data_IF_489810494283
#
_entry.id   IF_489810494283
#
_cell.length_a   1.000
_cell.length_b   1.000
_cell.length_c   1.000
_cell.angle_alpha   90.00
_cell.angle_beta   90.00
_cell.angle_gamma   90.00
#
_symmetry.space_group_name_H-M   'P 1'
#
loop_
_entity.id
_entity.type
_entity.pdbx_description
1 polymer ?
#
# COMPACT_ATOMS: atom_id res chain seq x y z
N UNK A 1 -9.70 5.58 -3.77
CA UNK A 1 -9.41 6.71 -2.59
C UNK A 1 -8.55 7.62 -2.84
N UNK A 2 -8.24 8.76 -2.13
CA UNK A 2 -7.09 9.65 -2.10
C UNK A 2 -6.23 9.67 -1.35
N UNK A 3 -4.78 9.43 -1.43
CA UNK A 3 -3.42 9.39 -0.15
C UNK A 3 -4.32 10.32 0.81
N UNK A 4 -4.89 11.18 0.92
CA UNK A 4 -4.96 12.20 2.20
C UNK A 4 -6.31 10.99 2.95
N UNK A 5 -6.81 9.81 2.34
CA UNK A 5 -8.06 9.50 2.88
C UNK A 5 -7.28 8.32 3.69
N UNK A 6 -6.49 7.88 2.87
CA UNK A 6 -5.76 6.45 3.58
C UNK A 6 -5.12 6.88 4.85
N UNK A 7 -4.17 8.20 4.78
CA UNK A 7 -3.61 8.25 5.63
C UNK A 7 -4.20 8.72 6.97
N UNK A 8 -5.32 9.40 7.24
CA UNK A 8 -6.53 9.82 8.14
C UNK A 8 -6.86 8.01 8.32
N UNK A 9 -7.12 7.05 7.97
CA UNK A 9 -7.46 5.99 8.40
C UNK A 9 -6.32 5.25 9.56
N UNK A 10 -5.26 5.37 8.40
CA UNK A 10 -3.86 4.96 9.29
C UNK A 10 -3.68 5.30 10.45
N UNK A 11 -4.27 6.92 10.44
CA UNK A 11 -3.83 7.73 11.84
C UNK A 11 -4.58 7.31 12.94
N UNK A 12 -5.91 6.62 12.13
CA UNK A 12 -6.94 6.58 13.10
C UNK A 12 -6.69 4.83 13.52
N UNK A 13 -5.47 4.06 13.74
CA UNK A 13 -5.15 3.13 13.63
C UNK A 13 -5.59 1.52 12.80
N UNK A 14 -6.02 2.21 11.52
CA UNK A 14 -6.37 1.25 10.69
C UNK A 14 -4.73 0.63 10.25
N UNK A 15 -4.35 -0.87 10.10
CA UNK A 15 -3.54 -1.28 9.41
C UNK A 15 -3.66 -1.95 8.33
N UNK A 16 -4.32 -1.65 7.17
CA UNK A 16 -4.79 -2.04 5.78
C UNK A 16 -3.72 -3.22 5.30
N UNK A 17 -3.89 -4.40 4.70
CA UNK A 17 -3.22 -5.01 3.62
C UNK A 17 -3.25 -4.62 2.49
N UNK A 18 -2.38 -4.06 2.00
CA UNK A 18 -2.20 -3.84 0.60
C UNK A 18 -1.73 -4.62 -0.73
N UNK A 19 -1.62 -4.46 -2.17
CA UNK A 19 -0.95 -5.11 -2.97
C UNK A 19 -0.78 -4.27 -4.08
N UNK A 20 0.75 -4.04 -4.40
CA UNK A 20 0.96 -3.15 -5.30
C UNK A 20 0.39 -3.32 -6.51
N UNK A 21 0.23 -2.14 -7.34
CA UNK A 21 -0.69 -2.66 -8.76
C UNK A 21 0.72 -1.88 -9.76
N UNK A 22 0.11 -2.11 -11.38
CA UNK A 22 0.73 -1.70 -12.13
C UNK A 22 1.49 0.22 -12.29
N UNK A 23 0.68 0.95 -11.60
CA UNK A 23 0.73 2.36 -10.97
C UNK A 23 2.04 2.50 -10.09
N UNK A 24 2.69 1.29 -9.65
CA UNK A 24 3.81 1.29 -8.31
C UNK A 24 4.81 2.26 -9.09
N UNK A 25 5.34 1.93 -10.18
CA UNK A 25 6.60 2.95 -10.77
C UNK A 25 6.38 4.29 -10.91
N UNK A 26 4.90 5.06 -11.24
CA UNK A 26 4.56 6.80 -11.12
C UNK A 26 5.10 7.14 -10.03
N UNK A 27 5.11 6.45 -8.63
CA UNK A 27 5.26 7.01 -7.31
C UNK A 27 6.19 6.40 -6.14
N UNK A 28 6.56 5.34 -6.69
CA UNK A 28 7.30 4.80 -6.26
C UNK A 28 8.92 4.54 -6.23
N UNK A 29 9.91 5.11 -6.10
CA UNK A 29 11.57 4.78 -6.57
C UNK A 29 11.81 3.25 -6.52
N UNK A 30 12.02 3.40 -7.54
CA UNK A 30 12.23 1.74 -7.94
C UNK A 30 12.91 0.41 -6.66
N UNK A 31 12.02 -0.22 -6.50
CA UNK A 31 12.33 -1.45 -5.37
C UNK A 31 10.87 -2.26 -5.31
N UNK A 32 9.89 -1.66 -5.12
CA UNK A 32 8.97 -2.71 -4.86
C UNK A 32 8.31 -2.92 -6.81
N UNK A 33 7.73 -4.42 -6.44
CA UNK A 33 7.20 -4.77 -7.78
C UNK A 33 5.76 -4.73 -8.07
N UNK A 34 4.97 -4.86 -9.17
CA UNK A 34 3.92 -5.05 -9.08
C UNK A 34 3.31 -6.12 -8.43
N UNK A 35 1.92 -6.35 -7.79
CA UNK A 35 1.62 -7.71 -7.30
C UNK A 35 2.86 -7.69 -6.44
N UNK A 36 3.27 -7.38 -5.49
CA UNK A 36 3.93 -7.25 -3.98
C UNK A 36 2.76 -6.99 -2.92
N UNK A 37 2.84 -7.36 -1.87
CA UNK A 37 1.84 -7.28 -0.75
C UNK A 37 2.59 -6.82 0.62
N UNK A 38 2.24 -5.67 1.35
CA UNK A 38 2.25 -5.30 2.54
C UNK A 38 1.70 -5.06 3.26
N UNK A 39 1.69 -4.92 4.76
CA UNK A 39 0.89 -4.29 6.26
C UNK A 39 1.43 -2.99 5.82
N UNK A 40 0.35 -1.86 6.19
CA UNK A 40 0.82 -0.78 6.36
C UNK A 40 0.58 -0.49 8.09
N UNK A 41 1.39 -0.02 8.52
CA UNK A 41 1.93 -0.38 10.06
C UNK A 41 2.57 0.96 10.91
N UNK A 42 2.52 2.32 10.20
CA UNK A 42 2.52 3.20 10.30
C UNK A 42 2.05 4.44 9.37
N UNK A 43 1.92 5.63 9.46
CA UNK A 43 1.57 6.92 8.44
C UNK A 43 2.33 8.47 9.18
N UNK A 44 3.23 8.75 8.60
CA UNK A 44 3.72 10.52 9.23
C UNK A 44 3.63 11.45 7.64
N UNK A 45 3.39 12.40 8.21
CA UNK A 45 3.57 13.20 6.98
C UNK A 45 4.79 14.09 7.04
N UNK A 46 5.73 13.73 5.76
CA UNK A 46 7.30 14.69 5.74
C UNK A 46 6.90 15.40 4.80
N UNK A 47 7.82 16.75 4.96
CA UNK A 47 7.51 17.81 3.63
C UNK A 47 6.15 18.08 3.14
N UNK A 48 6.10 17.49 1.89
CA UNK A 48 5.25 17.81 1.01
C UNK A 48 4.50 16.52 0.61
N UNK A 49 4.88 15.06 1.38
CA UNK A 49 4.46 13.84 1.37
C UNK A 49 4.06 12.92 2.53
N UNK A 50 3.28 12.08 2.15
CA UNK A 50 2.68 11.32 2.96
C UNK A 50 3.48 10.03 2.72
N UNK A 51 4.49 9.51 3.92
CA UNK A 51 5.06 8.28 3.90
C UNK A 51 4.18 7.49 5.08
N UNK A 52 4.43 6.26 4.42
CA UNK A 52 3.62 4.66 4.84
C UNK A 52 4.73 4.42 5.18
N UNK A 53 4.75 3.56 5.85
CA UNK A 53 6.04 2.44 6.73
C UNK A 53 4.80 0.96 6.11
N UNK A 54 5.63 0.17 5.60
CA UNK A 54 5.04 -1.34 5.56
C UNK A 54 6.00 -2.46 5.91
N UNK A 55 4.88 -3.17 6.59
CA UNK A 55 6.07 -4.23 7.12
C UNK A 55 5.57 -5.34 5.33
N UNK A 56 6.54 -6.32 5.35
CA UNK A 56 6.78 -7.07 4.30
C UNK A 56 6.50 -7.91 4.70
N UNK A 57 6.90 -8.58 5.79
CA UNK A 57 7.82 -10.07 6.20
C UNK A 57 6.59 -10.96 6.18
N UNK A 58 5.23 -10.59 6.41
CA UNK A 58 4.09 -11.47 6.74
C UNK A 58 3.86 -12.15 4.78
N UNK A 59 4.35 -11.40 3.92
CA UNK A 59 3.90 -11.92 2.52
C UNK A 59 5.73 -11.78 2.08
N UNK A 60 6.57 -12.24 2.51
CA UNK A 60 7.67 -12.78 2.24
C UNK A 60 7.94 -13.73 1.17
N UNK A 61 7.12 -14.83 1.34
CA UNK A 61 7.30 -15.58 0.50
C UNK A 61 6.96 -15.70 -0.68
N UNK A 62 5.55 -14.90 -0.52
CA UNK A 62 4.92 -14.53 -1.57
C UNK A 62 5.18 -13.24 -2.62
N UNK A 63 5.96 -12.59 -2.02
CA UNK A 63 6.48 -11.38 -2.33
C UNK A 63 7.93 -11.86 -3.60
N UNK A 64 8.45 -12.56 -2.92
CA UNK A 64 9.75 -12.98 -3.64
C UNK A 64 9.08 -14.16 -5.25
N UNK A 65 8.26 -14.42 -4.77
CA UNK A 65 7.39 -15.86 -5.90
C UNK A 65 6.80 -14.38 -7.34
N UNK A 66 6.98 -13.25 -7.05
CA UNK A 66 6.36 -12.18 -7.97
C UNK A 66 7.28 -11.40 -8.24
N UNK A 67 8.59 -11.33 -7.56
CA UNK A 67 9.68 -10.17 -8.00
C UNK A 67 10.24 -10.40 -9.26
N UNK A 68 10.47 -9.36 -9.99
CA UNK A 68 11.45 -9.31 -11.16
C UNK A 68 12.67 -9.22 -10.50
N UNK A 69 13.48 -9.84 -11.57
CA UNK A 69 14.78 -10.08 -11.71
C UNK A 69 15.69 -9.20 -12.80
N UNK A 70 15.52 -7.98 -12.13
CA UNK A 70 15.85 -6.69 -13.29
C UNK A 70 16.76 -5.93 -12.75
N UNK A 71 16.77 -6.18 -11.72
CA UNK A 71 18.34 -5.75 -10.95
C UNK A 71 19.85 -6.24 -11.11
N UNK A 72 20.70 -5.34 -11.64
CA UNK A 72 22.14 -5.74 -12.08
C UNK A 72 22.87 -6.27 -11.18
N UNK A 73 23.86 -7.54 -11.25
CA UNK A 73 24.88 -8.01 -11.15
C UNK A 73 25.83 -7.28 -10.84
N UNK A 74 27.27 -7.70 -9.96
CA UNK A 74 28.26 -6.99 -10.05
C UNK A 74 28.69 -7.61 -11.84
N UNK A 75 28.25 -7.81 -12.97
CA UNK A 75 28.87 -8.36 -14.23
C UNK A 75 28.34 -7.21 -14.51
N UNK A 76 27.15 -6.74 -14.20
CA UNK A 76 26.25 -5.17 -14.83
C UNK A 76 24.80 -6.39 -15.83
N UNK A 77 24.60 -7.73 -15.63
CA UNK A 77 23.24 -8.30 -16.20
C UNK A 77 22.24 -8.43 -15.10
N UNK A 78 21.53 -8.07 -15.41
CA UNK A 78 19.81 -7.93 -15.30
C UNK A 78 19.17 -9.11 -14.20
N UNK A 79 19.94 -10.01 -13.29
CA UNK A 79 19.06 -11.36 -12.62
C UNK A 79 19.11 -11.59 -11.70
N UNK A 80 19.47 -10.16 -10.91
CA UNK A 80 18.96 -10.05 -9.31
C UNK A 80 17.18 -9.83 -9.16
N UNK A 81 16.97 -10.49 -8.22
CA UNK A 81 15.63 -9.31 -7.31
C UNK A 81 16.11 -8.41 -6.66
N UNK A 82 14.85 -7.47 -6.34
CA UNK A 82 15.31 -6.75 -5.08
C UNK A 82 15.45 -7.47 -4.00
N UNK A 83 14.82 -7.86 -3.51
CA UNK A 83 15.61 -9.15 -1.85
C UNK A 83 16.97 -9.67 -2.13
N UNK A 84 17.56 -9.67 -3.25
CA UNK A 84 19.24 -9.86 -3.19
C UNK A 84 19.91 -8.86 -3.64
N UNK A 85 19.45 -7.77 -3.34
CA UNK A 85 20.16 -6.38 -3.09
C UNK A 85 20.26 -6.12 -1.67
N UNK A 86 21.39 -5.22 -1.72
CA UNK A 86 21.84 -4.39 -0.67
C UNK A 86 20.87 -3.44 0.20
N UNK A 87 20.36 -3.12 -1.12
CA UNK A 87 18.89 -2.21 -0.71
C UNK A 87 17.61 -2.96 0.03
N UNK A 88 17.13 -4.20 0.33
CA UNK A 88 16.00 -4.63 0.66
C UNK A 88 16.46 -4.83 1.99
N UNK A 89 15.18 -4.14 3.02
CA UNK A 89 15.27 -3.88 4.07
C UNK A 89 15.73 -5.01 4.98
N UNK A 90 16.43 -5.32 5.88
CA UNK A 90 17.01 -6.41 6.60
C UNK A 90 15.84 -6.76 7.71
N UNK A 91 14.84 -5.35 8.14
CA UNK A 91 13.89 -5.80 8.84
C UNK A 91 12.63 -5.98 8.11
N UNK A 92 12.50 -6.08 6.89
CA UNK A 92 11.29 -5.92 6.09
C UNK A 92 10.87 -4.65 6.08
N UNK A 93 10.97 -4.23 6.12
CA UNK A 93 10.39 -3.11 6.89
C UNK A 93 10.72 -1.30 6.01
N UNK A 94 9.70 -0.93 4.88
CA UNK A 94 10.20 -0.43 3.65
C UNK A 94 9.39 1.08 4.15
N UNK A 95 9.67 1.98 3.10
CA UNK A 95 8.86 3.19 3.24
C UNK A 95 8.87 3.73 2.07
N UNK A 96 7.06 4.20 1.42
CA UNK A 96 6.96 4.57 0.87
C UNK A 96 6.39 5.94 0.54
N UNK A 97 7.13 6.92 -0.39
CA UNK A 97 6.24 8.60 0.27
C UNK A 97 4.95 8.30 -1.25
N UNK A 98 4.39 9.02 -0.77
CA UNK A 98 3.20 9.56 -1.83
C UNK A 98 2.71 10.96 -1.70
N UNK A 99 2.82 11.76 -2.67
CA UNK A 99 1.93 13.33 -2.86
C UNK A 99 0.96 13.43 -2.39
N UNK A 100 0.77 14.49 -1.41
CA UNK A 100 -0.32 15.28 -0.91
C UNK A 100 -1.05 15.90 -2.25
N UNK A 101 -1.32 15.26 -3.13
CA UNK A 101 -2.34 16.02 -4.42
C UNK A 101 -3.29 15.07 -4.24
N UNK A 102 -4.51 15.51 -4.70
CA UNK A 102 -6.00 15.33 -5.01
C UNK A 102 -5.96 14.36 -5.93
N UNK A 103 -5.12 14.32 -7.04
CA UNK A 103 -5.17 13.83 -8.81
C UNK A 103 -4.43 12.51 -8.08
N UNK A 104 -3.51 12.88 -7.16
CA UNK A 104 -2.67 11.18 -7.22
C UNK A 104 -3.61 9.83 -6.81
N UNK A 105 -4.09 8.85 -7.40
CA UNK A 105 -4.93 7.38 -7.67
C UNK A 105 -3.13 6.93 -6.79
N UNK A 106 -3.61 6.02 -5.77
CA UNK A 106 -3.28 5.15 -5.00
C UNK A 106 -2.67 4.12 -5.74
N UNK A 107 -1.25 3.58 -6.07
CA UNK A 107 -0.43 2.70 -6.65
C UNK A 107 -0.84 1.39 -6.04
N UNK A 108 -1.90 1.07 -5.58
CA UNK A 108 -1.87 -0.25 -4.14
C UNK A 108 -3.69 -0.81 -4.53
N UNK A 109 -3.80 -1.49 -4.79
CA UNK A 109 -5.48 -1.63 -3.97
C UNK A 109 -5.34 -2.68 -2.80
N UNK A 110 -6.43 -2.53 -1.91
CA UNK A 110 -6.57 -3.83 -0.59
C UNK A 110 -6.71 -4.81 -0.75
N UNK A 111 -6.28 -5.90 0.12
CA UNK A 111 -6.52 -7.24 -0.24
C UNK A 111 -8.24 -7.87 0.17
N UNK A 112 -8.76 -8.27 -0.21
CA UNK A 112 -9.94 -9.48 0.91
C UNK A 112 -10.18 -9.64 1.65
N UNK A 113 -9.25 -9.44 2.77
CA UNK A 113 -9.25 -9.25 3.68
C UNK A 113 -9.74 -7.64 4.38
N UNK A 114 -9.44 -6.90 3.86
CA UNK A 114 -9.84 -5.27 3.60
C UNK A 114 -10.94 -5.24 2.36
N UNK A 115 -12.00 -5.99 1.85
CA UNK A 115 -13.26 -5.80 1.18
C UNK A 115 -14.19 -4.92 1.44
N UNK A 116 -14.36 -4.55 2.79
CA UNK A 116 -14.98 -3.17 3.30
C UNK A 116 -14.38 -1.89 3.17
N UNK A 117 -13.27 -1.99 3.22
CA UNK A 117 -12.30 -0.93 3.12
C UNK A 117 -11.94 -0.58 1.18
N UNK A 118 -12.20 -1.36 0.61
CA UNK A 118 -12.57 -1.48 -0.97
C UNK A 118 -13.43 -1.27 -1.39
N UNK A 119 -14.72 -1.38 -0.96
CA UNK A 119 -16.47 -0.88 -1.09
C UNK A 119 -16.59 0.48 -0.58
N UNK A 120 -15.48 0.77 0.33
CA UNK A 120 -15.80 2.20 1.40
C UNK A 120 -14.71 3.05 -0.15
N UNK A 121 -13.49 2.90 -0.61
CA UNK A 121 -12.44 3.37 -1.12
C UNK A 121 -13.24 3.89 -2.99
N UNK A 122 -14.53 2.93 -3.03
CA UNK A 122 -14.66 3.03 -4.35
C UNK A 122 -16.30 3.82 -4.18
N UNK A 123 -16.91 4.72 -2.93
CA UNK A 123 -17.96 5.32 -2.27
C UNK A 123 -17.15 6.44 -2.56
N UNK A 124 -18.02 7.47 -3.15
CA UNK A 124 -17.68 8.89 -3.38
C UNK A 124 -18.47 9.49 -2.15
N UNK A 125 -18.67 9.14 -1.03
CA UNK A 125 -19.60 9.93 -0.22
C UNK A 125 -18.57 10.16 0.49
N UNK A 126 -18.81 11.52 1.11
CA UNK A 126 -18.25 12.56 2.11
C UNK A 126 -18.67 12.20 3.55
N UNK A 127 -18.48 11.06 4.03
CA UNK A 127 -18.96 10.46 5.10
C UNK A 127 -17.32 9.64 5.33
N UNK A 128 -16.72 9.33 6.91
CA UNK A 128 -15.31 8.75 7.22
C UNK A 128 -16.22 7.28 7.10
N UNK A 129 -15.22 6.55 7.20
CA UNK A 129 -15.67 5.25 6.90
C UNK A 129 -16.11 4.40 8.45
N UNK A 130 -16.03 5.66 9.60
CA UNK A 130 -17.04 4.48 10.64
C UNK A 130 -18.49 4.91 10.52
N UNK A 131 -18.70 5.81 9.75
CA UNK A 131 -19.68 6.45 9.82
C UNK A 131 -20.79 5.65 8.66
N UNK A 132 -19.97 5.61 7.31
CA UNK A 132 -20.20 4.40 6.44
C UNK A 132 -20.81 3.28 7.30
N UNK A 133 -19.39 2.61 7.31
CA UNK A 133 -20.00 1.06 8.47
C UNK A 133 -21.55 1.24 9.09
N UNK A 134 -21.21 2.33 9.98
CA UNK A 134 -22.30 2.03 10.74
C UNK A 134 -23.81 2.19 9.89
N UNK A 135 -23.97 3.19 9.04
CA UNK A 135 -24.51 3.27 8.10
C UNK A 135 -25.49 2.09 7.44
N UNK A 136 -24.19 1.23 7.25
CA UNK A 136 -24.13 -0.46 6.20
C UNK A 136 -24.61 -1.43 7.40
N UNK A 137 -24.56 -1.33 8.19
CA UNK A 137 -24.91 -2.08 9.45
C UNK A 137 -26.23 -1.62 10.00
N UNK A 138 -26.68 -0.37 10.07
CA UNK A 138 -28.29 0.12 10.06
C UNK A 138 -28.69 -0.76 9.27
N UNK A 139 -28.25 -0.57 7.75
CA UNK A 139 -29.08 -1.30 6.67
C UNK A 139 -29.83 -2.65 6.96
N UNK A 140 -28.47 -3.16 7.29
CA UNK A 140 -28.61 -5.15 7.41
C UNK A 140 -29.51 -5.06 8.57
N UNK A 141 -29.48 -4.28 9.79
CA UNK A 141 -30.51 -4.69 10.59
C UNK A 141 -31.76 -4.25 10.45
N UNK A 142 -32.34 -3.38 9.07
CA UNK A 142 -33.64 -3.11 9.24
C UNK A 142 -34.45 -4.29 8.19
N UNK A 143 -33.39 -5.58 7.02
CA UNK A 143 -34.06 -6.15 6.83
C UNK A 143 -34.21 -7.45 7.80
#
# INVERSE_FOLDING_TARGET
MKTIKLYELVSQGKKPIIKFNDNVYEWIEESVDPMMMGKIIGVSIEYDEIKFLLDLNPFEAYNRSVARHDWRDDEGNNVLSWFETSFYPKNGIVAIYLPIDEKTEIAFDFIEEDSLLNEYAKNTQDMSYVEWLENEVKQLRIK
#
